data_IF_559302867306
#
_entry.id   IF_559302867306
#
_cell.length_a   1.000
_cell.length_b   1.000
_cell.length_c   1.000
_cell.angle_alpha   90.00
_cell.angle_beta   90.00
_cell.angle_gamma   90.00
#
_symmetry.space_group_name_H-M   'P 1'
#
loop_
_entity.id
_entity.type
_entity.pdbx_description
1 polymer ?
#
# COMPACT_ATOMS: atom_id res chain seq x y z
N UNK A 1 31.44 25.04 -54.81
CA UNK A 1 32.17 25.81 -54.31
C UNK A 1 31.81 26.01 -53.18
N UNK A 2 32.63 25.34 -51.88
CA UNK A 2 33.86 25.56 -50.99
C UNK A 2 33.03 26.96 -49.73
N UNK A 3 34.32 26.87 -48.98
CA UNK A 3 35.04 25.85 -47.85
C UNK A 3 34.95 26.60 -46.59
N UNK A 4 35.10 25.57 -45.52
CA UNK A 4 35.55 25.83 -44.15
C UNK A 4 35.39 27.25 -43.32
N UNK A 5 35.71 27.21 -42.03
CA UNK A 5 36.70 26.41 -41.26
C UNK A 5 36.18 26.04 -40.00
N UNK A 6 36.49 25.03 -39.53
CA UNK A 6 37.53 24.20 -38.77
C UNK A 6 38.62 24.76 -38.29
N UNK A 7 38.63 24.75 -36.50
CA UNK A 7 39.83 24.84 -35.68
C UNK A 7 40.35 23.42 -35.13
N UNK A 8 41.36 22.83 -35.66
CA UNK A 8 41.85 21.87 -35.05
C UNK A 8 42.88 22.29 -34.46
N UNK A 9 43.71 21.45 -33.44
CA UNK A 9 44.87 21.12 -32.42
C UNK A 9 45.06 20.55 -31.78
N UNK A 10 45.42 19.15 -32.42
CA UNK A 10 46.74 17.96 -31.58
C UNK A 10 46.50 17.27 -30.65
N UNK A 11 46.35 15.83 -30.39
CA UNK A 11 46.96 15.12 -30.30
C UNK A 11 48.72 14.43 -30.02
N UNK A 12 49.22 14.38 -29.33
CA UNK A 12 49.71 13.51 -28.93
C UNK A 12 50.07 12.87 -27.72
N UNK A 13 50.36 11.13 -27.66
CA UNK A 13 51.18 10.54 -28.08
C UNK A 13 50.50 8.95 -27.37
N UNK A 14 50.53 8.26 -28.78
CA UNK A 14 50.79 6.94 -28.29
C UNK A 14 51.65 6.38 -27.61
N UNK A 15 51.10 5.11 -26.56
CA UNK A 15 52.05 4.12 -25.99
C UNK A 15 52.64 4.50 -24.77
N UNK A 16 52.16 3.95 -23.79
CA UNK A 16 52.47 3.45 -22.52
C UNK A 16 51.20 2.65 -21.58
N UNK A 17 51.07 1.85 -21.19
CA UNK A 17 50.66 0.84 -20.18
C UNK A 17 49.08 0.65 -20.61
N UNK A 18 49.08 -0.97 -21.51
CA UNK A 18 48.35 -1.59 -21.32
C UNK A 18 49.10 -2.45 -19.94
N UNK A 19 47.93 -3.23 -19.46
CA UNK A 19 48.07 -4.43 -18.69
C UNK A 19 48.21 -3.93 -17.08
N UNK A 20 47.29 -3.86 -16.21
CA UNK A 20 46.56 -5.08 -15.36
C UNK A 20 45.27 -4.89 -14.63
N UNK A 21 44.72 -5.72 -15.44
CA UNK A 21 43.75 -6.81 -15.11
C UNK A 21 43.18 -6.55 -13.12
N UNK A 22 42.62 -6.52 -12.66
CA UNK A 22 42.00 -6.85 -11.17
C UNK A 22 40.01 -6.27 -11.33
N UNK A 23 40.07 -7.94 -12.09
CA UNK A 23 38.54 -8.45 -11.64
C UNK A 23 37.75 -8.60 -10.60
N UNK A 24 36.52 -6.81 -10.70
CA UNK A 24 35.96 -7.31 -9.66
C UNK A 24 34.03 -7.37 -10.56
N UNK A 25 34.26 -8.38 -11.13
CA UNK A 25 33.37 -9.33 -11.30
C UNK A 25 32.82 -9.46 -9.89
N UNK A 26 31.93 -8.63 -9.01
CA UNK A 26 31.03 -8.81 -8.25
C UNK A 26 29.21 -9.00 -8.75
N UNK A 27 29.34 -10.41 -8.91
CA UNK A 27 27.62 -10.66 -9.34
C UNK A 27 27.30 -10.28 -8.18
N UNK A 28 26.50 -8.93 -7.80
CA UNK A 28 25.39 -9.12 -6.87
C UNK A 28 24.15 -9.73 -7.78
N UNK A 29 23.86 -10.97 -7.22
CA UNK A 29 23.29 -11.49 -7.67
C UNK A 29 21.49 -10.39 -7.18
N UNK A 30 20.95 -9.66 -7.65
CA UNK A 30 20.21 -8.35 -7.71
C UNK A 30 18.87 -9.18 -7.06
N UNK A 31 19.03 -9.53 -6.02
CA UNK A 31 17.91 -10.19 -5.31
C UNK A 31 16.70 -9.42 -5.55
N UNK A 32 15.58 -9.82 -6.52
CA UNK A 32 14.87 -9.28 -6.48
C UNK A 32 14.07 -8.66 -5.59
N UNK A 33 13.70 -7.29 -5.13
CA UNK A 33 13.10 -6.57 -4.04
C UNK A 33 11.56 -7.03 -3.99
N UNK A 34 11.15 -7.16 -2.77
CA UNK A 34 9.66 -8.29 -2.63
C UNK A 34 9.26 -6.82 -2.57
N UNK A 35 8.22 -6.99 -4.33
CA UNK A 35 6.84 -5.70 -4.32
C UNK A 35 6.26 -5.53 -3.67
N UNK A 36 5.65 -4.56 -2.54
CA UNK A 36 5.02 -4.64 -1.46
C UNK A 36 4.22 -3.17 -2.14
N UNK A 37 2.41 -3.31 -1.92
CA UNK A 37 1.51 -2.19 -1.47
C UNK A 37 0.79 -1.94 -0.60
N UNK A 38 0.30 -0.62 -0.30
CA UNK A 38 -0.26 -0.48 0.97
C UNK A 38 -1.94 0.31 0.47
N UNK A 39 -2.57 0.30 1.01
CA UNK A 39 -3.80 1.14 0.60
C UNK A 39 -4.73 1.34 1.77
N UNK A 40 -5.19 2.33 1.51
CA UNK A 40 -7.15 3.02 2.43
C UNK A 40 -7.81 2.52 1.65
N UNK A 41 -9.22 2.01 2.40
CA UNK A 41 -10.88 1.95 1.76
C UNK A 41 -11.21 2.95 2.97
N UNK A 42 -12.06 2.51 3.60
CA UNK A 42 -12.91 2.64 4.61
C UNK A 42 -12.31 2.69 5.64
N UNK A 43 -11.32 3.35 6.04
CA UNK A 43 -10.09 3.88 7.62
C UNK A 43 -9.93 4.67 7.83
N UNK A 44 -9.34 4.55 9.12
CA UNK A 44 -9.26 6.04 9.68
C UNK A 44 -7.76 6.18 9.80
N UNK A 45 -6.32 5.36 8.75
CA UNK A 45 -5.46 5.67 8.41
C UNK A 45 -4.36 5.20 9.71
N UNK A 46 -5.11 4.90 10.94
CA UNK A 46 -4.43 4.28 12.21
C UNK A 46 -3.56 3.38 11.91
N UNK A 47 -3.67 2.15 10.69
CA UNK A 47 -3.16 1.12 10.81
C UNK A 47 -1.74 1.31 10.02
N UNK A 48 -1.62 2.69 8.71
CA UNK A 48 -0.35 2.88 8.50
C UNK A 48 0.15 3.87 9.42
N UNK A 49 -0.44 4.40 10.35
CA UNK A 49 0.43 5.09 11.29
C UNK A 49 1.25 4.03 11.92
N UNK A 50 0.49 2.88 12.41
CA UNK A 50 1.37 1.84 13.12
C UNK A 50 2.12 1.29 12.58
N UNK A 51 1.90 1.22 10.74
CA UNK A 51 3.25 0.48 10.30
C UNK A 51 4.40 1.78 9.95
N UNK A 52 4.26 2.70 10.36
CA UNK A 52 5.22 3.75 10.39
C UNK A 52 5.71 4.66 11.54
N UNK A 53 5.03 3.36 12.82
CA UNK A 53 5.95 3.38 14.60
C UNK A 53 6.66 2.15 14.49
N UNK A 54 7.25 1.97 13.33
CA UNK A 54 8.64 0.52 13.54
C UNK A 54 9.39 1.47 13.59
N UNK A 55 9.18 2.60 13.04
CA UNK A 55 10.05 3.65 13.62
C UNK A 55 11.89 2.71 12.47
N UNK A 56 12.87 3.39 13.45
CA UNK A 56 14.14 2.52 12.93
C UNK A 56 14.10 1.20 12.13
N UNK A 57 13.43 0.10 12.40
CA UNK A 57 13.19 -1.05 12.07
C UNK A 57 13.18 -1.12 10.39
N UNK A 58 12.05 0.11 10.06
CA UNK A 58 11.83 0.11 8.71
C UNK A 58 13.37 0.20 8.06
N UNK A 59 14.59 0.52 8.36
CA UNK A 59 15.61 1.16 7.47
C UNK A 59 16.19 -0.55 7.57
N UNK A 60 15.88 -1.44 8.10
CA UNK A 60 16.37 -2.80 8.45
C UNK A 60 16.08 -3.62 7.28
N UNK A 61 14.68 -3.42 6.80
CA UNK A 61 13.96 -4.16 5.76
C UNK A 61 14.22 -3.33 4.23
N UNK A 62 14.51 -2.42 4.38
CA UNK A 62 14.28 -0.99 3.28
C UNK A 62 14.79 -1.38 2.05
N UNK A 63 16.16 -2.10 2.01
CA UNK A 63 16.67 -2.69 0.79
C UNK A 63 15.95 -4.24 0.11
N UNK A 64 15.58 -5.10 1.16
CA UNK A 64 14.78 -6.04 0.71
C UNK A 64 13.24 -5.35 0.07
N UNK A 65 12.42 -4.61 0.30
CA UNK A 65 11.47 -3.93 -0.16
C UNK A 65 10.91 -3.07 -1.16
N UNK A 66 10.25 -3.18 -2.32
CA UNK A 66 10.13 -1.93 -3.01
C UNK A 66 8.76 -1.70 -2.65
N UNK A 67 8.00 0.00 -2.24
CA UNK A 67 7.23 -0.03 -2.00
C UNK A 67 6.16 0.47 -3.25
N UNK A 68 5.57 -0.21 -4.19
CA UNK A 68 5.17 -0.11 -4.77
C UNK A 68 3.71 0.57 -5.49
N UNK A 69 2.87 1.13 -4.68
CA UNK A 69 1.90 1.95 -4.38
C UNK A 69 1.72 2.02 -2.73
N UNK A 70 0.98 3.22 -2.41
CA UNK A 70 0.82 3.56 -1.14
C UNK A 70 0.23 5.08 -0.73
N UNK A 71 -0.74 5.25 0.18
CA UNK A 71 -1.06 6.54 0.02
C UNK A 71 0.35 7.47 0.66
N UNK A 72 1.17 6.83 0.98
CA UNK A 72 2.49 7.48 1.33
C UNK A 72 3.53 7.60 0.42
N UNK A 73 3.14 7.35 -1.11
CA UNK A 73 4.15 7.78 -1.94
C UNK A 73 3.11 8.14 -3.44
N UNK A 74 3.84 8.92 -4.33
CA UNK A 74 3.63 9.12 -5.67
C UNK A 74 3.30 8.50 -6.66
N UNK A 75 2.61 6.95 -6.15
CA UNK A 75 1.93 5.97 -6.80
C UNK A 75 0.56 6.03 -7.16
N UNK A 76 -0.01 6.74 -8.61
CA UNK A 76 -1.25 7.11 -8.83
C UNK A 76 -1.75 5.22 -9.07
N UNK A 77 -1.30 4.33 -9.99
CA UNK A 77 -2.35 3.79 -10.58
C UNK A 77 -1.61 2.40 -9.40
N UNK A 78 -2.35 1.63 -9.41
CA UNK A 78 -2.26 0.27 -8.40
C UNK A 78 -1.78 -0.82 -9.71
N UNK A 79 0.11 -1.12 -9.64
CA UNK A 79 0.42 -1.69 -10.31
C UNK A 79 -0.03 -3.02 -10.48
N UNK A 80 1.25 -3.99 -11.78
CA UNK A 80 0.53 -5.27 -11.90
C UNK A 80 1.50 -6.49 -11.11
N UNK A 81 1.38 -7.42 -11.02
CA UNK A 81 2.55 -8.51 -10.46
C UNK A 81 2.54 -8.19 -8.78
N UNK A 82 1.98 -7.51 -7.92
CA UNK A 82 2.45 -7.26 -6.41
C UNK A 82 2.52 -8.21 -5.74
N UNK A 83 3.79 -8.41 -4.94
CA UNK A 83 3.65 -9.62 -4.28
C UNK A 83 3.31 -10.07 -2.99
N UNK A 84 2.93 -8.51 -2.19
CA UNK A 84 2.25 -8.97 -1.28
C UNK A 84 1.54 -7.54 -1.16
N UNK A 85 0.15 -6.99 -0.57
CA UNK A 85 -0.34 -6.09 -0.60
C UNK A 85 -1.15 -5.57 1.03
N UNK A 86 -1.25 -5.00 1.54
CA UNK A 86 -1.80 -4.48 2.92
C UNK A 86 -2.98 -3.70 2.88
N UNK A 87 -4.42 -4.29 2.99
CA UNK A 87 -5.24 -3.41 2.95
C UNK A 87 -5.67 -2.91 4.52
N UNK A 88 -5.74 -1.49 4.40
CA UNK A 88 -6.73 -1.54 5.70
C UNK A 88 -8.26 -0.56 5.53
N UNK A 89 -9.04 -0.63 6.68
CA UNK A 89 -10.37 -0.19 5.95
C UNK A 89 -11.35 -1.28 5.40
N UNK A 90 -12.27 -1.08 5.71
CA UNK A 90 -13.79 -1.78 5.25
C UNK A 90 -14.10 -1.51 4.11
N UNK A 91 -14.86 -2.17 3.64
CA UNK A 91 -15.28 -1.58 2.09
C UNK A 91 -16.98 -0.96 1.92
N UNK A 92 -16.87 0.32 1.56
CA UNK A 92 -18.39 1.26 2.50
C UNK A 92 -18.88 1.97 0.86
N UNK A 93 -17.75 1.90 -0.32
CA UNK A 93 -18.12 2.78 -0.93
C UNK A 93 -18.74 1.88 -2.70
N UNK A 94 -19.05 2.50 -3.96
CA UNK A 94 -18.99 1.89 -5.04
C UNK A 94 -17.27 1.53 -5.26
N UNK A 95 -16.46 2.85 -5.43
CA UNK A 95 -14.85 2.92 -5.45
C UNK A 95 -14.21 1.98 -5.03
N UNK A 96 -14.38 1.82 -3.55
CA UNK A 96 -14.10 0.95 -2.72
C UNK A 96 -14.24 -0.36 -3.01
N UNK A 97 -15.50 -0.88 -3.69
CA UNK A 97 -15.73 -2.41 -4.28
C UNK A 97 -14.88 -2.52 -5.63
N UNK A 98 -14.66 -1.70 -6.17
CA UNK A 98 -14.00 -1.60 -7.42
C UNK A 98 -12.31 -1.72 -7.10
N UNK A 99 -12.36 -0.58 -6.39
CA UNK A 99 -10.53 -1.08 -5.78
C UNK A 99 -9.89 -1.93 -5.12
N UNK A 100 -10.88 -2.73 -4.22
CA UNK A 100 -10.42 -4.05 -3.77
C UNK A 100 -10.43 -4.94 -5.05
N UNK A 101 -11.72 -5.19 -5.64
CA UNK A 101 -11.09 -6.24 -6.69
C UNK A 101 -10.02 -5.85 -7.28
N UNK A 102 -9.60 -4.81 -7.85
CA UNK A 102 -8.43 -4.17 -8.71
C UNK A 102 -7.50 -4.74 -7.86
N UNK A 103 -7.20 -4.61 -7.15
CA UNK A 103 -6.01 -4.99 -6.00
C UNK A 103 -5.66 -6.75 -6.17
N UNK A 104 -7.00 -7.27 -5.57
CA UNK A 104 -7.11 -8.48 -5.72
C UNK A 104 -6.03 -9.46 -6.63
N UNK A 105 -6.39 -8.71 -8.17
CA UNK A 105 -6.75 -9.32 -9.23
C UNK A 105 -5.06 -9.31 -9.05
N UNK A 106 -4.21 -8.27 -8.74
CA UNK A 106 -3.06 -7.96 -8.62
C UNK A 106 -1.97 -8.29 -8.01
N UNK A 107 -2.50 -8.80 -6.99
CA UNK A 107 -1.79 -9.02 -5.85
C UNK A 107 -1.39 -10.51 -5.59
N UNK A 108 -0.27 -10.95 -5.18
CA UNK A 108 -0.17 -11.86 -5.29
C UNK A 108 -1.01 -12.43 -3.31
N UNK A 109 0.07 -11.86 -2.34
CA UNK A 109 -1.19 -12.09 -1.32
C UNK A 109 -1.80 -10.94 -1.17
N UNK A 110 -2.79 -10.65 -0.12
CA UNK A 110 -3.39 -10.01 -0.19
C UNK A 110 -3.61 -9.95 1.68
N UNK A 111 -3.50 -8.96 2.28
CA UNK A 111 -3.56 -9.20 3.56
C UNK A 111 -4.62 -7.98 4.17
N UNK A 112 -5.35 -8.56 4.97
CA UNK A 112 -6.26 -7.19 5.71
C UNK A 112 -5.66 -7.15 7.00
N UNK A 113 -5.53 -5.65 6.71
CA UNK A 113 -4.51 -4.87 7.90
C UNK A 113 -5.17 -4.09 8.89
N UNK A 114 -5.87 -4.64 9.99
CA UNK A 114 -6.45 -4.30 11.06
C UNK A 114 -8.45 -4.48 10.80
N UNK A 115 -9.06 -4.25 11.97
CA UNK A 115 -9.79 -4.47 12.31
C UNK A 115 -11.47 -4.08 11.75
N UNK A 116 -11.00 -2.85 11.26
CA UNK A 116 -11.68 -2.29 9.95
C UNK A 116 -11.92 -3.45 8.46
N UNK A 117 -10.75 -3.79 8.57
CA UNK A 117 -10.55 -4.93 7.22
C UNK A 117 -10.91 -6.24 7.34
N UNK A 118 -10.78 -6.27 8.85
CA UNK A 118 -11.39 -7.71 8.99
C UNK A 118 -12.90 -8.33 9.25
N UNK A 119 -12.97 -7.24 10.00
CA UNK A 119 -14.76 -7.33 10.52
C UNK A 119 -15.71 -5.93 10.08
N UNK A 120 -15.36 -4.85 9.81
CA UNK A 120 -15.52 -3.92 9.27
C UNK A 120 -15.49 -3.00 10.48
N UNK A 121 -15.77 -3.23 11.71
CA UNK A 121 -15.41 -1.97 12.79
C UNK A 121 -16.41 -1.35 13.15
N UNK A 122 -15.48 0.20 13.28
CA UNK A 122 -16.53 1.21 13.64
C UNK A 122 -16.86 1.76 12.41
N UNK A 123 -16.43 1.55 11.26
CA UNK A 123 -17.26 2.02 9.88
C UNK A 123 -18.28 1.56 10.13
N UNK A 124 -18.59 0.25 9.97
CA UNK A 124 -20.01 -0.91 10.18
C UNK A 124 -20.85 -0.22 11.52
N UNK A 125 -20.55 0.28 11.90
CA UNK A 125 -21.64 0.97 12.81
C UNK A 125 -22.70 1.47 12.57
N UNK A 126 -22.07 2.25 11.30
CA UNK A 126 -23.65 2.85 10.27
C UNK A 126 -24.90 1.51 9.57
N UNK A 127 -24.13 0.63 9.74
CA UNK A 127 -25.00 -0.50 8.90
C UNK A 127 -26.47 -0.94 9.87
N UNK A 128 -26.82 -0.14 11.42
CA UNK A 128 -28.00 -0.29 11.53
C UNK A 128 -29.04 1.54 11.70
N UNK A 129 -28.54 1.90 10.49
CA UNK A 129 -29.11 2.54 9.84
C UNK A 129 -28.94 2.74 8.20
N UNK A 130 -30.65 3.53 7.87
CA UNK A 130 -30.20 3.96 6.38
C UNK A 130 -29.18 4.94 5.79
N UNK A 131 -28.49 4.53 4.32
CA UNK A 131 -27.38 5.90 4.02
C UNK A 131 -28.26 6.75 3.85
N UNK A 132 -29.80 6.81 3.37
CA UNK A 132 -30.07 8.07 3.35
C UNK A 132 -30.54 9.33 4.69
N UNK A 133 -30.65 8.23 5.66
CA UNK A 133 -30.64 8.69 7.24
C UNK A 133 -29.36 9.33 7.43
N UNK A 134 -28.02 9.10 7.24
CA UNK A 134 -26.86 8.78 7.89
C UNK A 134 -26.71 10.65 6.44
N UNK A 135 -26.52 10.58 5.68
CA UNK A 135 -26.51 11.87 4.51
C UNK A 135 -27.23 13.19 4.65
N UNK A 136 -28.65 12.53 5.16
CA UNK A 136 -29.28 13.62 5.86
C UNK A 136 -29.02 14.21 7.01
N UNK A 137 -28.50 13.47 7.72
CA UNK A 137 -27.69 13.67 9.31
C UNK A 137 -26.80 14.86 9.25
N UNK A 138 -25.71 14.19 8.06
CA UNK A 138 -24.43 14.86 7.77
C UNK A 138 -24.92 15.97 6.91
N UNK A 139 -25.77 16.02 6.38
CA UNK A 139 -24.84 17.05 4.92
C UNK A 139 -26.32 18.45 5.25
N UNK A 140 -27.56 17.74 5.56
CA UNK A 140 -28.67 18.41 5.86
C UNK A 140 -29.01 19.45 7.03
N UNK A 141 -28.76 17.97 8.56
CA UNK A 141 -29.86 18.46 9.69
C UNK A 141 -28.61 19.26 10.47
N UNK A 142 -27.37 18.68 10.20
CA UNK A 142 -25.98 19.80 10.73
C UNK A 142 -25.07 20.78 9.92
N UNK A 143 -25.60 20.85 8.75
CA UNK A 143 -25.47 22.12 7.87
C UNK A 143 -25.15 23.44 7.96
N UNK A 144 -24.04 23.52 8.62
CA UNK A 144 -24.13 24.86 9.03
C UNK A 144 -24.29 26.17 8.11
N UNK A 145 -24.32 26.02 6.50
CA UNK A 145 -24.74 26.32 5.57
C UNK A 145 -24.52 25.32 4.39
N UNK A 146 -25.20 25.65 3.28
CA UNK A 146 -25.42 25.02 1.92
C UNK A 146 -25.99 23.85 2.12
N UNK A 147 -26.69 23.38 2.55
CA UNK A 147 -27.87 22.23 2.65
C UNK A 147 -27.69 21.53 1.82
N UNK A 148 -27.00 20.31 1.26
CA UNK A 148 -27.08 19.61 0.26
C UNK A 148 -26.96 18.65 0.48
N UNK A 149 -26.76 17.01 -0.75
CA UNK A 149 -26.29 16.14 -0.27
C UNK A 149 -25.23 15.94 -1.44
N UNK A 150 -23.80 15.58 -0.92
CA UNK A 150 -23.36 15.82 -2.24
C UNK A 150 -23.17 14.37 -3.41
N UNK A 151 -23.37 14.75 -4.56
CA UNK A 151 -23.45 13.78 -5.36
C UNK A 151 -22.58 14.21 -6.65
N UNK A 152 -21.63 14.85 -7.12
CA UNK A 152 -21.15 15.36 -8.21
C UNK A 152 -19.60 14.84 -7.47
N UNK A 153 -18.67 13.61 -8.76
CA UNK A 153 -17.52 13.80 -8.00
C UNK A 153 -17.07 12.99 -7.07
N UNK A 154 -18.29 12.59 -6.05
CA UNK A 154 -18.18 11.81 -5.06
C UNK A 154 -18.58 10.51 -5.11
N UNK A 155 -18.05 9.44 -4.00
CA UNK A 155 -18.60 7.87 -4.92
C UNK A 155 -20.01 7.59 -4.01
N UNK A 156 -21.03 7.06 -4.76
CA UNK A 156 -22.16 6.33 -4.15
C UNK A 156 -21.43 5.63 -2.69
N UNK A 157 -21.93 5.44 -1.81
CA UNK A 157 -22.28 4.67 -0.40
C UNK A 157 -23.02 3.17 -0.79
N UNK A 158 -22.06 2.65 -0.44
CA UNK A 158 -23.17 1.51 -0.20
C UNK A 158 -24.30 1.49 0.96
N UNK A 159 -25.40 0.61 0.36
CA UNK A 159 -26.25 0.21 1.55
C UNK A 159 -25.48 -0.63 2.91
N UNK A 160 -24.36 -1.06 2.98
CA UNK A 160 -24.00 -1.64 3.87
C UNK A 160 -22.44 -1.58 3.92
N UNK A 161 -21.43 -1.69 4.66
CA UNK A 161 -20.32 -1.44 5.30
C UNK A 161 -19.67 -2.81 5.42
N UNK A 162 -18.76 -3.99 4.86
CA UNK A 162 -18.65 -5.02 4.85
C UNK A 162 -16.85 -5.38 5.13
N UNK A 163 -16.38 -5.85 5.82
CA UNK A 163 -15.12 -6.41 5.42
C UNK A 163 -14.58 -7.16 4.17
N UNK A 164 -13.18 -6.58 4.19
CA UNK A 164 -13.01 -6.54 2.52
C UNK A 164 -12.62 -8.47 2.01
N UNK A 165 -12.95 -8.82 2.88
CA UNK A 165 -12.92 -10.82 2.41
C UNK A 165 -14.61 -11.38 2.22
N UNK A 166 -15.57 -10.09 2.16
CA UNK A 166 -16.96 -9.88 1.53
C UNK A 166 -16.87 -9.80 0.34
N UNK A 167 -16.02 -9.64 -0.37
CA UNK A 167 -15.73 -9.05 -1.77
C UNK A 167 -14.51 -9.52 -2.54
N UNK A 168 -13.31 -10.57 -1.98
CA UNK A 168 -12.51 -11.03 -2.22
C UNK A 168 -11.60 -12.17 -1.62
N UNK A 169 -10.96 -13.01 -1.78
CA UNK A 169 -10.39 -13.46 -1.28
C UNK A 169 -9.56 -13.15 -0.52
N UNK A 170 -8.94 -13.26 0.79
CA UNK A 170 -7.49 -12.58 1.97
C UNK A 170 -6.96 -13.99 1.73
N UNK A 171 -5.63 -13.73 2.17
CA UNK A 171 -4.99 -14.82 2.30
C UNK A 171 -4.33 -14.93 3.74
N UNK A 172 -3.94 -13.47 4.29
CA UNK A 172 -3.62 -13.48 5.95
C UNK A 172 -5.00 -12.25 6.59
N UNK A 173 -4.98 -12.33 7.67
CA UNK A 173 -5.59 -11.49 8.40
C UNK A 173 -4.82 -11.08 9.78
N UNK A 174 -4.44 -9.34 9.58
CA UNK A 174 -4.18 -9.02 11.18
C UNK A 174 -4.92 -8.01 11.90
N UNK A 175 -5.48 -8.77 12.83
CA UNK A 175 -6.76 -7.84 13.76
C UNK A 175 -5.69 -6.67 14.44
N UNK A 176 -6.37 -5.88 14.87
CA UNK A 176 -6.09 -4.87 15.78
C UNK A 176 -6.41 -3.49 15.26
N UNK A 177 -6.85 -2.15 16.12
CA UNK A 177 -7.36 -1.21 15.75
C UNK A 177 -7.01 0.42 16.34
N UNK A 178 -5.09 0.09 16.21
CA UNK A 178 -4.38 -0.75 14.59
C UNK A 178 -4.03 -2.02 15.56
N UNK A 179 -3.26 -2.73 14.15
CA UNK A 179 -2.27 -3.87 14.81
C UNK A 179 -1.23 -3.22 15.13
N UNK A 180 -0.81 -3.67 16.17
CA UNK A 180 1.33 -3.03 16.57
C UNK A 180 1.88 -3.10 15.87
N UNK A 181 2.97 -2.24 15.88
CA UNK A 181 3.66 -2.01 14.99
C UNK A 181 4.67 -3.31 14.69
N UNK A 182 5.18 -4.11 15.89
CA UNK A 182 5.67 -4.88 16.39
C UNK A 182 4.87 -6.35 15.19
N UNK A 183 3.48 -6.50 15.19
CA UNK A 183 2.97 -7.93 14.77
C UNK A 183 3.02 -7.73 13.18
N UNK A 184 2.79 -5.93 13.22
CA UNK A 184 2.73 -5.90 11.47
C UNK A 184 4.52 -6.23 10.94
N UNK A 185 5.81 -5.61 11.90
CA UNK A 185 6.98 -5.60 11.48
C UNK A 185 7.20 -7.42 11.40
N UNK A 186 6.81 -8.00 12.41
CA UNK A 186 6.83 -9.34 12.87
C UNK A 186 6.28 -10.20 11.01
N UNK A 187 5.14 -9.93 10.90
CA UNK A 187 4.31 -10.55 9.29
C UNK A 187 5.34 -10.07 8.31
N UNK A 188 5.45 -8.85 8.24
CA UNK A 188 6.32 -7.96 7.27
C UNK A 188 7.57 -9.26 6.60
N UNK A 189 8.92 -9.05 7.97
CA UNK A 189 9.76 -9.73 8.00
C UNK A 189 9.70 -11.56 7.77
N UNK A 190 8.33 -12.18 8.32
CA UNK A 190 8.05 -13.10 8.03
C UNK A 190 7.66 -13.59 6.24
N UNK A 191 7.24 -12.88 5.62
CA UNK A 191 6.54 -12.53 4.30
C UNK A 191 8.10 -12.34 3.56
N UNK A 192 8.88 -11.72 3.87
CA UNK A 192 9.93 -11.75 3.14
C UNK A 192 11.08 -12.57 3.24
N UNK A 193 11.16 -13.48 4.22
CA UNK A 193 11.22 -14.75 4.59
C UNK A 193 10.79 -15.64 3.72
N UNK A 194 9.81 -15.60 2.98
CA UNK A 194 8.75 -16.49 1.97
C UNK A 194 8.18 -17.54 3.05
N UNK A 195 8.03 -17.49 4.45
CA UNK A 195 7.38 -18.08 5.49
C UNK A 195 5.73 -17.59 5.40
N UNK A 196 4.80 -17.97 5.61
CA UNK A 196 3.39 -17.83 6.28
C UNK A 196 3.53 -18.20 7.27
N UNK A 197 3.29 -16.52 8.27
CA UNK A 197 3.21 -16.58 9.72
C UNK A 197 2.32 -17.27 10.27
N UNK A 198 1.97 -17.60 11.66
CA UNK A 198 1.12 -18.00 12.37
C UNK A 198 1.38 -16.70 13.42
N UNK A 199 -0.04 -16.08 12.96
CA UNK A 199 -0.30 -14.41 13.67
C UNK A 199 -0.72 -14.80 15.05
N UNK A 200 -1.26 -15.94 15.77
CA UNK A 200 -1.74 -16.49 17.08
C UNK A 200 -0.86 -15.58 18.03
N UNK A 201 -1.42 -15.40 19.21
CA UNK A 201 -0.55 -14.65 20.21
C UNK A 201 0.10 -13.41 20.10
N UNK A 202 0.14 -13.09 18.99
CA UNK A 202 0.55 -11.74 18.18
C UNK A 202 -0.09 -10.45 18.02
N UNK A 203 -1.67 -11.06 17.75
CA UNK A 203 -2.29 -9.92 17.40
C UNK A 203 -4.07 -10.17 17.94
N UNK A 204 -4.59 -9.37 18.26
CA UNK A 204 -5.81 -9.54 18.51
C UNK A 204 -6.85 -7.86 18.25
N UNK A 205 -8.21 -8.51 18.47
CA UNK A 205 -9.44 -7.05 18.17
C UNK A 205 -9.38 -6.25 19.27
N UNK A 206 -9.05 -5.04 18.78
CA UNK A 206 -9.21 -3.93 19.52
C UNK A 206 -7.64 -3.98 20.38
N UNK A 207 -7.18 -4.15 19.66
CA UNK A 207 -5.64 -3.96 20.52
C UNK A 207 -5.07 -2.47 20.72
#
# INVERSE_FOLDING_TARGET
MARWLNVEIFCPTSRQCEAETKNKGQGESIMSKIRIATTWLDGCSGCHMSLLDIDEQLVDIADQIELVYSPLVDALEFPEGVDVTFVEGAVSSVDDVAKIQLIRRRSKVLVALGDCAVTGNVPAMRNEFQVEDILNRAFIETAACQAQIPMDGVPQLNARVVPIHAHVAVDLFLPGCPPSSDAIFFLISELLQGRIPDLKGRSRFGA
#
